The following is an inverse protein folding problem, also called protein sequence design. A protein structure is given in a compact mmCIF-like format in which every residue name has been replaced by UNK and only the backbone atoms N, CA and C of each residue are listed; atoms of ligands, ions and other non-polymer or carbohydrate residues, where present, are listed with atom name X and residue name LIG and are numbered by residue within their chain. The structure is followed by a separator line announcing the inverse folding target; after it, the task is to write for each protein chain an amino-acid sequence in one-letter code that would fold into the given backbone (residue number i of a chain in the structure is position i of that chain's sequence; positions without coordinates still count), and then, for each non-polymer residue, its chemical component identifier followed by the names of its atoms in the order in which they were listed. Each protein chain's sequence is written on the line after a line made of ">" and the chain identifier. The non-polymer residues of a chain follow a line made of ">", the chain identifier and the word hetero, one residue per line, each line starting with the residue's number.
data_IF_056460677393
#
_entry.id   IF_056460677393
#
_cell.length_a   1.000
_cell.length_b   1.000
_cell.length_c   1.000
_cell.angle_alpha   90.00
_cell.angle_beta   90.00
_cell.angle_gamma   90.00
#
_symmetry.space_group_name_H-M   'P 1'
#
loop_
_entity.id
_entity.type
_entity.pdbx_description
1 polymer ?
#
# COMPACT_ATOMS: atom_id res chain seq x y z
N UNK A 1 -5.90 2.04 -10.07
CA UNK A 1 -6.12 2.72 -8.86
C UNK A 1 -6.40 1.50 -8.06
N UNK A 2 -5.40 1.80 -7.14
CA UNK A 2 -4.69 1.10 -6.17
C UNK A 2 -5.64 1.19 -4.92
N UNK A 3 -6.43 0.18 -4.24
CA UNK A 3 -7.08 -0.27 -2.55
C UNK A 3 -5.66 -0.87 -2.25
N UNK A 4 -5.43 -0.01 -0.92
CA UNK A 4 -3.98 -0.04 -0.12
C UNK A 4 -4.42 -0.27 0.92
N UNK A 5 -4.46 -1.62 1.57
CA UNK A 5 -4.90 -2.23 2.94
C UNK A 5 -3.00 -1.90 3.77
N UNK A 6 -3.40 -1.28 4.61
CA UNK A 6 -1.94 -1.06 5.66
C UNK A 6 -2.47 -2.05 6.86
N UNK A 7 -1.14 -2.92 7.21
CA UNK A 7 -1.79 -3.61 8.76
C UNK A 7 -0.49 -3.89 9.82
N UNK A 8 -0.64 -3.17 10.42
CA UNK A 8 0.42 -2.57 11.46
C UNK A 8 -0.42 -3.41 12.82
N UNK A 9 0.49 -3.10 14.07
CA UNK A 9 0.37 -3.46 15.49
C UNK A 9 -0.22 -2.42 16.22
N UNK A 10 -0.47 -2.50 17.16
CA UNK A 10 -1.19 -1.21 18.34
C UNK A 10 0.19 -0.65 18.81
N UNK A 11 0.17 0.83 18.98
CA UNK A 11 1.13 1.59 19.89
C UNK A 11 1.66 2.92 19.07
N UNK A 12 1.21 3.26 17.27
CA UNK A 12 1.16 4.43 17.16
C UNK A 12 0.15 5.32 17.17
N UNK A 13 0.18 6.93 17.06
CA UNK A 13 -0.41 7.96 17.35
C UNK A 13 -1.57 8.12 16.12
N UNK A 14 -2.68 8.63 16.63
CA UNK A 14 -3.36 8.80 14.97
C UNK A 14 -2.84 9.60 14.11
N UNK A 15 -2.01 10.83 14.28
CA UNK A 15 -1.50 11.11 13.51
C UNK A 15 0.12 10.58 12.96
N UNK A 16 0.56 9.73 13.51
CA UNK A 16 1.79 8.95 13.02
C UNK A 16 1.14 7.84 12.21
N UNK A 17 -0.40 7.65 12.47
CA UNK A 17 -1.01 6.67 11.46
C UNK A 17 -1.39 7.62 9.89
N UNK A 18 -1.59 8.58 10.17
CA UNK A 18 -2.20 9.42 9.22
C UNK A 18 -0.57 10.10 8.55
N UNK A 19 0.07 10.07 8.91
CA UNK A 19 1.54 10.71 8.31
C UNK A 19 2.58 9.23 7.53
N UNK A 20 1.74 7.85 8.08
CA UNK A 20 2.60 6.66 7.57
C UNK A 20 1.37 6.01 5.92
N UNK A 21 -0.16 6.43 5.96
CA UNK A 21 -1.01 6.64 5.27
C UNK A 21 -0.34 7.67 4.32
N UNK A 22 -0.59 9.37 4.65
CA UNK A 22 0.27 10.37 3.78
C UNK A 22 1.34 10.01 3.10
N UNK A 23 1.98 9.20 3.53
CA UNK A 23 3.65 8.95 2.95
C UNK A 23 3.27 7.69 1.93
N UNK A 24 2.54 6.83 1.57
CA UNK A 24 2.36 5.68 1.00
C UNK A 24 1.73 6.28 -0.01
N UNK A 25 0.76 7.07 -0.12
CA UNK A 25 -0.11 7.98 -0.67
C UNK A 25 0.85 8.81 -2.17
N UNK A 26 1.87 9.25 -1.32
CA UNK A 26 2.66 9.87 -2.05
C UNK A 26 3.64 9.15 -3.18
N UNK A 27 4.06 7.88 -2.55
CA UNK A 27 4.79 6.95 -3.31
C UNK A 27 3.68 6.72 -4.34
N UNK A 28 2.39 6.74 -3.79
CA UNK A 28 1.24 6.48 -5.45
C UNK A 28 1.15 7.15 -6.34
N UNK A 29 1.20 8.06 -5.89
CA UNK A 29 1.08 9.46 -6.79
C UNK A 29 2.06 9.21 -7.53
N UNK A 30 3.57 9.62 -7.27
CA UNK A 30 4.80 9.97 -7.65
C UNK A 30 5.57 8.37 -9.03
N UNK A 31 5.35 7.27 -8.07
CA UNK A 31 6.36 5.86 -8.71
C UNK A 31 4.91 5.10 -9.46
N UNK A 32 3.88 5.31 -8.76
CA UNK A 32 2.80 4.22 -9.25
C UNK A 32 1.65 4.34 -10.03
N UNK A 33 1.71 5.82 -10.65
CA UNK A 33 1.19 6.29 -11.38
C UNK A 33 -0.50 6.03 -10.93
N UNK A 34 -0.71 6.44 -9.66
CA UNK A 34 -2.00 6.95 -9.71
C UNK A 34 -2.43 7.91 -9.39
N UNK A 35 -4.11 8.16 -10.28
CA UNK A 35 -4.49 9.67 -10.30
C UNK A 35 -4.92 10.10 -9.09
N UNK A 36 -4.63 11.75 -8.85
CA UNK A 36 -4.88 12.33 -7.85
C UNK A 36 -5.92 11.88 -6.52
N UNK A 37 -7.08 11.40 -7.44
CA UNK A 37 -8.14 11.50 -6.34
C UNK A 37 -8.36 9.87 -6.48
N UNK A 38 -7.72 9.10 -6.88
CA UNK A 38 -7.79 7.58 -6.28
C UNK A 38 -6.88 7.15 -5.20
N UNK A 39 -7.65 7.82 -4.17
CA UNK A 39 -6.90 7.22 -2.87
C UNK A 39 -8.02 6.31 -1.76
N UNK A 40 -7.64 5.28 -2.24
CA UNK A 40 -8.50 4.60 -1.11
C UNK A 40 -7.02 3.51 -0.50
N UNK A 41 -7.68 3.71 1.30
CA UNK A 41 -6.53 3.05 1.89
C UNK A 41 -7.41 2.63 3.22
N UNK A 42 -7.21 1.67 3.75
CA UNK A 42 -7.79 0.94 5.09
C UNK A 42 -6.60 0.79 6.00
N UNK A 43 -6.67 1.21 7.21
CA UNK A 43 -5.29 0.80 7.91
C UNK A 43 -6.26 -0.15 9.37
N UNK A 44 -5.73 -0.70 9.55
CA UNK A 44 -5.85 -2.14 10.83
C UNK A 44 -4.49 -1.67 11.82
N UNK A 45 -5.07 -1.77 12.63
CA UNK A 45 -3.97 -1.92 13.59
C UNK A 45 -4.78 -3.08 15.04
N UNK A 46 -3.73 -4.38 14.94
CA UNK A 46 -3.92 -5.35 15.71
C UNK A 46 -2.90 -5.13 17.22
N UNK A 47 -3.58 -6.24 17.94
CA UNK A 47 -3.10 -6.12 19.52
C UNK A 47 -1.63 -6.61 19.25
N UNK A 48 -0.84 -6.65 20.07
CA UNK A 48 0.74 -6.87 19.91
C UNK A 48 0.63 -8.52 19.88
N UNK A 49 1.35 -9.39 19.05
CA UNK A 49 2.03 -10.42 18.95
C UNK A 49 0.84 -10.96 17.63
N UNK A 50 -0.19 -10.30 17.32
CA UNK A 50 -1.10 -10.65 16.27
C UNK A 50 -0.71 -10.47 14.82
N UNK A 51 0.48 -9.68 14.62
CA UNK A 51 0.86 -9.88 12.99
C UNK A 51 2.42 -10.99 13.73
N UNK A 52 2.68 -11.90 13.29
CA UNK A 52 3.75 -13.03 12.84
C UNK A 52 4.39 -12.91 11.62
N UNK A 53 5.48 -12.49 11.48
CA UNK A 53 6.17 -12.52 10.82
C UNK A 53 7.17 -12.79 10.67
N UNK A 54 8.06 -14.02 9.21
CA UNK A 54 9.37 -14.21 9.50
C UNK A 54 10.61 -13.57 8.78
N UNK A 55 11.20 -14.24 8.57
CA UNK A 55 12.14 -13.21 7.63
C UNK A 55 12.83 -14.06 5.65
N UNK A 56 11.22 -14.89 5.34
CA UNK A 56 11.50 -16.01 4.25
C UNK A 56 13.28 -15.81 4.12
N UNK A 57 13.96 -16.61 5.12
CA UNK A 57 15.36 -17.12 4.94
C UNK A 57 16.38 -16.10 4.65
N UNK A 58 16.00 -14.70 4.51
CA UNK A 58 16.62 -13.44 4.20
C UNK A 58 17.83 -12.68 5.45
N UNK A 59 17.34 -13.22 6.63
CA UNK A 59 18.20 -13.28 7.66
C UNK A 59 17.72 -11.17 8.35
N UNK A 60 16.28 -11.56 8.09
CA UNK A 60 15.56 -9.92 8.44
C UNK A 60 15.42 -9.91 9.93
N UNK A 61 15.46 -9.12 11.29
CA UNK A 61 15.10 -9.10 11.67
C UNK A 61 13.96 -7.94 11.93
N UNK A 62 12.43 -8.77 11.91
CA UNK A 62 11.39 -7.87 12.29
C UNK A 62 11.76 -7.35 14.21
N UNK A 63 10.52 -5.90 13.97
CA UNK A 63 10.37 -5.34 15.22
C UNK A 63 9.09 -5.71 15.55
N UNK A 64 8.11 -4.71 16.35
CA UNK A 64 6.67 -4.81 16.33
C UNK A 64 6.20 -3.65 16.05
N UNK A 65 7.19 -2.91 15.14
CA UNK A 65 7.12 -1.98 14.37
C UNK A 65 6.73 -2.26 12.72
N UNK A 66 6.25 -3.66 12.67
CA UNK A 66 6.38 -3.75 11.28
C UNK A 66 4.82 -3.47 10.46
N UNK A 67 5.20 -3.40 9.46
CA UNK A 67 4.08 -2.64 8.36
C UNK A 67 3.76 -3.26 7.17
N UNK A 68 2.74 -3.83 7.01
CA UNK A 68 2.56 -4.74 5.84
C UNK A 68 1.38 -4.27 4.89
N UNK A 69 1.96 -3.95 3.65
CA UNK A 69 1.14 -3.32 2.56
C UNK A 69 0.53 -4.28 1.82
N UNK A 70 -0.74 -4.24 1.88
CA UNK A 70 -1.24 -5.36 0.35
C UNK A 70 -2.17 -4.10 -0.87
N UNK A 71 -1.27 -4.20 -1.98
CA UNK A 71 -1.89 -3.25 -2.86
C UNK A 71 -2.79 -4.36 -4.02
N UNK A 72 -4.10 -3.47 -4.12
CA UNK A 72 -4.64 -3.89 -5.21
C UNK A 72 -4.54 -3.12 -6.08
N UNK A 73 -4.69 -3.42 -7.33
CA UNK A 73 -4.03 -2.25 -8.68
C UNK A 73 -4.44 -3.41 -10.27
N UNK A 74 -4.75 -2.70 -10.92
CA UNK A 74 -4.30 -3.04 -12.33
C UNK A 74 -3.41 -2.13 -13.25
N UNK A 75 -2.95 -2.99 -14.67
CA UNK A 75 -2.31 -2.01 -15.25
C UNK A 75 -0.87 -1.45 -14.81
N UNK A 76 -0.25 -2.18 -13.71
CA UNK A 76 0.87 -1.74 -13.24
C UNK A 76 2.09 -2.95 -13.89
N UNK A 77 3.42 -2.36 -14.36
CA UNK A 77 4.70 -2.80 -15.02
C UNK A 77 5.56 -3.37 -13.47
N UNK A 78 5.93 -4.44 -14.08
CA UNK A 78 7.18 -5.01 -13.17
C UNK A 78 8.06 -3.71 -12.76
N UNK A 79 8.68 -2.95 -13.71
CA UNK A 79 9.49 -1.76 -13.42
C UNK A 79 8.83 -0.56 -12.13
N UNK A 80 7.69 -0.68 -12.45
CA UNK A 80 6.28 0.23 -11.62
C UNK A 80 6.84 -0.45 -10.27
N UNK A 81 6.45 -1.96 -9.84
CA UNK A 81 5.98 -2.36 -9.13
C UNK A 81 7.73 -2.44 -7.87
N UNK A 82 8.82 -2.98 -8.54
CA UNK A 82 10.32 -2.95 -8.22
C UNK A 82 10.37 -1.31 -8.09
N UNK A 83 9.92 -0.11 -8.86
CA UNK A 83 10.47 1.50 -8.34
C UNK A 83 9.52 1.66 -7.18
N UNK A 84 8.19 1.11 -7.06
CA UNK A 84 7.23 1.28 -5.71
C UNK A 84 8.09 0.84 -4.64
N UNK A 85 8.65 -0.53 -4.50
CA UNK A 85 9.42 -1.40 -3.52
C UNK A 85 10.08 -0.19 -2.67
N UNK A 86 10.83 0.27 -3.68
CA UNK A 86 12.37 0.40 -3.30
C UNK A 86 11.46 1.99 -2.78
N UNK A 87 10.99 2.74 -3.45
CA UNK A 87 10.25 4.11 -2.86
C UNK A 87 9.53 4.27 -1.40
N UNK A 88 8.83 3.34 -1.76
CA UNK A 88 8.03 2.95 0.09
C UNK A 88 9.14 2.73 1.51
N UNK A 89 10.40 2.06 0.72
CA UNK A 89 11.05 1.68 1.97
C UNK A 89 12.03 2.70 2.66
N UNK A 90 12.57 3.94 1.10
CA UNK A 90 13.16 4.63 1.46
C UNK A 90 12.47 5.97 2.20
N UNK A 91 11.49 6.39 1.78
CA UNK A 91 10.45 7.44 2.26
C UNK A 91 9.81 6.71 3.99
N UNK A 92 9.14 5.65 3.60
CA UNK A 92 8.80 5.34 5.26
C UNK A 92 10.00 5.24 5.70
N UNK A 93 10.90 5.34 5.74
CA UNK A 93 12.09 5.29 6.71
C UNK A 93 12.54 6.55 7.10
N UNK A 94 12.49 7.52 6.11
CA UNK A 94 12.97 8.72 6.67
C UNK A 94 11.44 9.56 7.08
N UNK A 95 10.88 9.59 6.61
CA UNK A 95 9.24 10.48 7.06
C UNK A 95 9.08 9.44 8.48
N UNK A 96 9.11 8.19 8.22
CA UNK A 96 7.83 7.04 9.34
C UNK A 96 8.53 6.57 10.42
N UNK A 97 9.88 6.77 10.41
CA UNK A 97 10.89 5.85 11.03
C UNK A 97 10.73 4.41 10.82
N UNK A 98 10.03 3.73 10.08
CA UNK A 98 10.01 2.48 9.50
C UNK A 98 11.15 1.80 9.06
N UNK A 99 12.04 1.02 9.96
CA UNK A 99 12.98 0.23 9.54
C UNK A 99 12.78 -0.63 8.28
N UNK A 100 13.67 -0.28 7.09
CA UNK A 100 13.01 -1.30 5.84
C UNK A 100 12.90 -2.99 5.84
N UNK A 101 13.71 -3.26 7.23
CA UNK A 101 13.54 -4.76 7.38
C UNK A 101 11.73 -4.93 8.41
N UNK A 102 11.31 -4.05 8.46
CA UNK A 102 10.41 -3.95 8.75
C UNK A 102 8.74 -3.78 7.48
N UNK A 103 9.46 -3.57 6.89
CA UNK A 103 8.42 -3.27 5.70
C UNK A 103 8.17 -4.78 4.78
N UNK A 104 6.97 -4.77 4.67
CA UNK A 104 6.73 -5.94 3.99
C UNK A 104 4.76 -5.57 2.49
N UNK A 105 5.57 -5.81 1.57
CA UNK A 105 4.81 -5.13 0.64
C UNK A 105 4.13 -6.21 -0.57
N UNK A 106 2.97 -6.65 -0.87
CA UNK A 106 2.51 -7.47 -1.50
C UNK A 106 1.46 -6.98 -2.75
N UNK A 107 1.62 -7.20 -3.97
CA UNK A 107 0.85 -6.73 -5.02
C UNK A 107 -0.13 -7.59 -6.01
N UNK A 108 -1.70 -7.67 -5.62
CA UNK A 108 -2.43 -7.82 -6.29
C UNK A 108 -3.15 -7.15 -7.78
N UNK A 109 -2.75 -7.89 -8.98
CA UNK A 109 -2.67 -7.39 -10.04
C UNK A 109 -4.40 -7.87 -10.38
N UNK A 110 -5.34 -7.40 -10.59
CA UNK A 110 -6.69 -7.72 -10.93
C UNK A 110 -6.76 -6.65 -12.50
N UNK A 111 -8.31 -6.52 -12.73
CA UNK A 111 -8.99 -5.87 -14.10
C UNK A 111 -9.45 -5.18 -13.94
N UNK A 112 -9.82 -4.12 -15.03
CA UNK A 112 -10.81 -3.48 -15.13
C UNK A 112 -12.19 -3.67 -14.84
N UNK A 113 -12.58 -4.77 -15.00
CA UNK A 113 -13.75 -5.73 -14.51
C UNK A 113 -13.54 -5.71 -13.70
N UNK A 114 -12.76 -5.64 -12.30
CA UNK A 114 -12.36 -6.07 -11.11
C UNK A 114 -13.57 -5.10 -10.25
N UNK A 115 -13.29 -3.79 -10.64
CA UNK A 115 -13.58 -2.74 -9.96
C UNK A 115 -15.47 -2.03 -10.21
N UNK A 116 -15.61 -1.69 -8.69
CA UNK A 116 -16.79 -0.57 -8.78
C UNK A 116 -16.59 0.19 -7.80
N UNK A 117 -16.57 1.29 -8.10
CA UNK A 117 -16.39 2.72 -7.31
C UNK A 117 -17.29 3.13 -6.66
N UNK A 118 -18.63 2.60 -6.69
CA UNK A 118 -19.86 3.38 -5.72
C UNK A 118 -21.07 3.08 -6.98
N UNK A 119 -21.62 3.37 -6.17
CA UNK A 119 -23.51 2.98 -7.12
C UNK A 119 -23.89 1.53 -8.25
N UNK A 120 -22.93 0.66 -7.33
CA UNK A 120 -23.17 -0.61 -7.74
C UNK A 120 -22.61 -1.19 -9.20
N UNK A 121 -22.03 0.18 -9.93
CA UNK A 121 -21.72 0.10 -11.36
C UNK A 121 -20.36 0.24 -11.60
N UNK A 122 -20.02 -0.58 -12.89
CA UNK A 122 -18.99 -0.95 -13.09
C UNK A 122 -18.08 0.12 -14.05
N UNK A 123 -17.20 1.29 -13.30
CA UNK A 123 -17.54 2.10 -14.15
C UNK A 123 -16.19 2.50 -15.36
N UNK A 124 -15.38 1.77 -15.03
CA UNK A 124 -14.00 1.47 -15.97
C UNK A 124 -14.74 0.78 -17.54
N UNK A 125 -15.71 -0.08 -17.36
CA UNK A 125 -16.60 -0.77 -18.54
C UNK A 125 -17.87 0.31 -19.02
N UNK A 126 -18.72 1.28 -18.47
CA UNK A 126 -20.01 1.67 -18.96
C UNK A 126 -19.05 2.63 -19.37
N UNK A 127 -18.09 3.31 -19.48
CA UNK A 127 -17.55 4.68 -19.78
C UNK A 127 -17.26 5.80 -18.84
N UNK A 128 -17.84 5.48 -17.76
CA UNK A 128 -17.50 6.67 -16.57
C UNK A 128 -16.50 7.37 -16.65
N UNK A 129 -15.29 5.91 -16.63
CA UNK A 129 -14.45 6.24 -16.47
C UNK A 129 -13.38 6.07 -17.28
N UNK A 130 -11.92 6.58 -17.33
CA UNK A 130 -11.22 6.06 -18.36
C UNK A 130 -10.15 5.88 -17.56
N UNK A 131 -9.90 4.25 -17.89
CA UNK A 131 -8.93 3.31 -17.44
C UNK A 131 -7.41 4.07 -17.43
N UNK A 132 -6.67 4.38 -16.74
CA UNK A 132 -5.29 5.00 -16.24
C UNK A 132 -4.11 4.58 -17.59
N UNK A 133 -4.39 2.88 -17.93
CA UNK A 133 -3.41 2.47 -18.60
C UNK A 133 -4.08 1.09 -19.27
#
# INVERSE_FOLDING_TARGET
>A
MPLVRIDVQEGRTSDELRKLADTIQDVMLDVFAAPARDRYQIITEHDKGHIIAEDTGLGLERSNDIVIIQIFQQGRSTEQKVAMYAELAKRLEAECGVRPEDLIVSVMANRHADWSFGLGEAQFLNGTLQPPI
#
